data_IF_183535918668
#
_entry.id   IF_183535918668
#
_cell.length_a   1.000
_cell.length_b   1.000
_cell.length_c   1.000
_cell.angle_alpha   90.00
_cell.angle_beta   90.00
_cell.angle_gamma   90.00
#
_symmetry.space_group_name_H-M   'P 1'
#
loop_
_entity.id
_entity.type
_entity.pdbx_description
1 polymer ?
#
# COMPACT_ATOMS: atom_id res chain seq x y z
N UNK A 1 -12.77 7.44 -6.47
CA UNK A 1 -11.32 6.55 -6.28
C UNK A 1 -10.46 6.97 -7.67
N UNK A 2 -9.33 6.57 -7.94
CA UNK A 2 -7.98 6.70 -9.15
C UNK A 2 -7.82 5.98 -9.67
N UNK A 3 -7.44 5.37 -10.78
CA UNK A 3 -6.98 4.17 -11.36
C UNK A 3 -4.96 3.85 -11.04
N UNK A 4 -4.84 5.22 -11.08
CA UNK A 4 -3.36 5.23 -10.17
C UNK A 4 -3.48 5.23 -8.88
N UNK A 5 -2.51 5.22 -7.94
CA UNK A 5 -2.28 5.44 -6.81
C UNK A 5 -0.74 5.46 -6.52
N UNK A 6 -0.25 6.74 -6.04
CA UNK A 6 1.18 6.55 -5.73
C UNK A 6 1.25 6.77 -3.92
N UNK A 7 1.68 5.87 -3.49
CA UNK A 7 1.84 6.18 -2.04
C UNK A 7 2.86 6.13 -1.51
N UNK A 8 3.71 7.81 -1.33
CA UNK A 8 4.99 8.10 -1.21
C UNK A 8 5.52 7.74 0.43
N UNK A 9 6.33 7.05 0.79
CA UNK A 9 6.77 6.76 1.76
C UNK A 9 6.06 5.95 2.90
N UNK A 10 5.64 4.81 2.11
CA UNK A 10 4.39 3.67 2.70
C UNK A 10 4.84 3.58 4.31
N UNK A 11 6.45 2.91 4.77
CA UNK A 11 6.65 2.67 5.58
C UNK A 11 6.64 3.85 6.70
N UNK A 12 6.42 4.89 6.46
CA UNK A 12 6.31 6.35 7.85
C UNK A 12 4.62 6.01 7.92
N UNK A 13 3.82 5.54 7.18
CA UNK A 13 2.42 5.03 7.69
C UNK A 13 2.19 4.04 8.67
N UNK A 14 1.15 3.96 9.55
CA UNK A 14 1.06 3.42 10.38
C UNK A 14 0.58 1.75 10.07
N UNK A 15 1.11 1.00 10.65
CA UNK A 15 0.83 -0.57 10.40
C UNK A 15 -0.74 -1.01 9.55
N UNK A 16 -1.39 -0.11 10.76
CA UNK A 16 -2.83 -0.20 10.22
C UNK A 16 -3.38 0.15 9.07
N UNK A 17 -2.81 1.42 8.76
CA UNK A 17 -3.27 2.32 7.36
C UNK A 17 -2.30 1.02 5.97
N UNK A 18 -0.87 1.18 6.54
CA UNK A 18 -0.36 0.02 5.70
C UNK A 18 -0.89 -1.35 5.30
N UNK A 19 -1.56 -2.26 6.01
CA UNK A 19 -2.59 -2.77 5.90
C UNK A 19 -4.07 -2.75 5.20
N UNK A 20 -4.48 -1.64 5.54
CA UNK A 20 -5.95 -1.30 4.37
C UNK A 20 -5.63 -0.81 3.37
N UNK A 21 -4.37 -0.47 2.88
CA UNK A 21 -3.79 -0.47 1.34
C UNK A 21 -3.65 -1.13 0.86
N UNK A 22 -2.74 -2.68 1.41
CA UNK A 22 -2.56 -3.83 0.82
C UNK A 22 -4.35 -4.74 0.74
N UNK A 23 -4.87 -4.57 1.56
CA UNK A 23 -6.22 -5.30 1.79
C UNK A 23 -7.29 -4.28 0.33
N UNK A 24 -7.04 -3.16 -0.07
CA UNK A 24 -7.69 -2.30 -0.99
C UNK A 24 -7.14 -2.99 -2.41
N UNK A 25 -5.70 -3.41 -2.01
CA UNK A 25 -4.73 -3.65 -3.36
C UNK A 25 -5.26 -5.38 -3.88
N UNK A 26 -5.39 -6.37 -3.06
CA UNK A 26 -6.36 -7.08 -2.89
C UNK A 26 -7.30 -7.67 -3.37
N UNK A 27 -8.62 -7.07 -2.60
CA UNK A 27 -9.72 -7.50 -2.31
C UNK A 27 -10.59 -6.21 -3.90
N UNK A 28 -9.31 -5.44 -4.43
CA UNK A 28 -10.15 -4.32 -5.23
C UNK A 28 -11.62 -3.21 -4.73
N UNK A 29 -11.62 -3.37 -3.65
CA UNK A 29 -12.95 -3.19 -3.13
C UNK A 29 -12.23 -2.36 -1.61
N UNK A 30 -13.33 -1.25 -1.23
CA UNK A 30 -12.83 -0.61 -0.03
C UNK A 30 -14.05 -0.24 0.75
N UNK A 31 -14.18 -0.79 1.89
CA UNK A 31 -15.42 -0.45 3.07
C UNK A 31 -15.40 0.56 3.87
N UNK A 32 -16.01 1.84 3.49
CA UNK A 32 -16.05 3.46 4.38
C UNK A 32 -17.66 3.46 4.66
N UNK A 33 -17.88 3.50 6.46
CA UNK A 33 -18.87 4.03 6.74
C UNK A 33 -20.50 2.80 6.24
N UNK A 34 -19.89 1.69 6.66
CA UNK A 34 -21.02 0.41 6.17
C UNK A 34 -20.93 0.71 4.70
N UNK A 35 -20.78 0.98 3.87
CA UNK A 35 -20.97 0.84 2.54
C UNK A 35 -19.29 -0.19 1.41
N UNK A 36 -19.80 -0.93 1.08
CA UNK A 36 -18.76 -1.30 0.36
C UNK A 36 -18.49 -0.77 -1.18
N UNK A 37 -17.65 -0.41 -1.66
CA UNK A 37 -17.25 0.56 -2.93
C UNK A 37 -16.03 -0.41 -3.54
N UNK A 38 -16.43 -0.25 -4.80
CA UNK A 38 -15.09 -1.24 -5.58
C UNK A 38 -14.38 -0.34 -6.31
N UNK A 39 -12.96 -0.58 -6.04
CA UNK A 39 -12.03 0.62 -7.10
C UNK A 39 -11.95 0.61 -8.61
N UNK A 40 -11.30 1.37 -9.09
CA UNK A 40 -11.71 1.78 -10.78
C UNK A 40 -10.98 0.15 -11.13
N UNK A 41 -11.32 -0.26 -12.63
CA UNK A 41 -10.74 -1.01 -13.47
C UNK A 41 -9.38 -0.77 -14.48
N UNK A 42 -8.61 -0.09 -14.56
CA UNK A 42 -7.72 -1.30 -13.71
C UNK A 42 -7.25 -0.51 -12.08
N UNK A 43 -7.14 -0.70 -10.93
CA UNK A 43 -6.39 -0.51 -9.92
C UNK A 43 -4.62 -0.56 -9.98
N UNK A 44 -3.65 0.40 -10.22
CA UNK A 44 -2.33 0.13 -9.99
C UNK A 44 -1.97 0.89 -8.50
N UNK A 45 -1.51 0.69 -7.64
CA UNK A 45 -0.87 1.06 -6.44
C UNK A 45 1.07 1.25 -6.92
N UNK A 46 1.76 2.25 -7.05
CA UNK A 46 3.42 2.44 -7.06
C UNK A 46 3.26 2.81 -5.49
N UNK A 47 4.59 2.58 -4.34
CA UNK A 47 4.65 2.51 -3.52
C UNK A 47 5.98 2.90 -3.29
N UNK A 48 6.91 3.95 -2.62
CA UNK A 48 8.24 3.60 -2.07
C UNK A 48 8.37 3.90 -0.76
N UNK A 49 9.44 3.01 -0.51
CA UNK A 49 9.38 3.47 1.01
C UNK A 49 10.99 3.97 1.64
N UNK A 50 11.01 4.62 2.41
CA UNK A 50 12.46 5.26 3.22
C UNK A 50 13.07 4.13 3.98
N UNK A 51 14.73 4.11 3.98
CA UNK A 51 15.37 3.26 4.42
C UNK A 51 15.05 2.93 5.84
N UNK A 52 15.04 1.46 6.25
CA UNK A 52 15.00 1.31 7.67
C UNK A 52 15.39 1.42 8.89
N UNK A 53 16.63 2.47 8.97
CA UNK A 53 17.23 2.55 10.17
C UNK A 53 16.97 4.37 10.11
N UNK A 54 15.69 4.82 9.26
CA UNK A 54 15.32 6.18 9.28
C UNK A 54 14.38 5.95 10.31
N UNK A 55 14.24 6.99 11.86
CA UNK A 55 13.49 6.60 13.04
C UNK A 55 11.88 7.24 12.47
N UNK A 56 10.97 6.83 12.78
CA UNK A 56 9.44 6.99 12.46
C UNK A 56 8.97 5.82 11.49
N UNK A 57 9.99 4.55 11.09
CA UNK A 57 9.29 4.27 9.82
C UNK A 57 8.76 2.47 10.72
N UNK A 58 7.86 2.12 10.15
CA UNK A 58 7.40 0.41 10.23
C UNK A 58 7.93 -0.09 8.51
N UNK A 59 8.83 -0.93 9.24
CA UNK A 59 8.74 -1.87 8.02
C UNK A 59 7.31 -3.02 7.50
N UNK A 60 7.20 -2.61 6.27
CA UNK A 60 6.58 -4.03 5.97
C UNK A 60 7.12 -5.35 6.01
N UNK A 61 6.44 -5.94 6.85
CA UNK A 61 6.96 -7.42 6.68
C UNK A 61 6.70 -8.14 5.41
N UNK A 62 7.46 -9.28 5.00
CA UNK A 62 8.34 -9.78 3.93
C UNK A 62 7.00 -10.24 3.19
N UNK A 63 5.58 -10.78 3.79
CA UNK A 63 4.53 -11.64 3.30
C UNK A 63 3.01 -10.19 2.82
N UNK A 64 4.11 -9.07 3.19
CA UNK A 64 3.13 -7.92 2.96
C UNK A 64 4.07 -7.45 1.40
N UNK A 65 5.16 -7.58 1.26
CA UNK A 65 5.98 -7.07 0.21
C UNK A 65 5.59 -8.12 -0.81
N UNK A 66 5.28 -9.42 -0.49
CA UNK A 66 4.81 -10.56 -1.85
C UNK A 66 3.63 -9.87 -2.49
N UNK A 67 2.55 -8.76 -1.90
CA UNK A 67 1.47 -8.83 -2.93
C UNK A 67 1.81 -7.43 -3.91
N UNK A 68 2.89 -7.14 -3.69
CA UNK A 68 3.16 -6.02 -5.25
C UNK A 68 4.02 -6.86 -6.05
N UNK A 69 3.59 -6.66 -7.16
CA UNK A 69 4.25 -7.50 -8.53
C UNK A 69 5.55 -7.34 -8.29
N UNK A 70 6.13 -6.40 -8.52
CA UNK A 70 7.49 -5.94 -8.79
C UNK A 70 7.79 -4.98 -7.46
N UNK A 71 9.05 -5.36 -6.93
CA UNK A 71 9.91 -4.20 -6.17
C UNK A 71 11.43 -4.58 -7.09
N UNK A 72 11.40 -2.95 -6.80
CA UNK A 72 12.92 -2.33 -7.44
C UNK A 72 13.68 -1.29 -6.12
N UNK A 73 14.79 -1.60 -5.77
CA UNK A 73 15.87 -1.16 -4.92
C UNK A 73 16.01 -0.15 -6.23
N UNK A 74 15.83 1.10 -5.79
CA UNK A 74 16.58 2.88 -6.13
C UNK A 74 17.87 2.98 -4.95
N UNK A 75 19.34 2.73 -5.66
CA UNK A 75 20.30 3.14 -4.43
C UNK A 75 20.66 2.07 -3.34
#
# INVERSE_FOLDING_TARGET
FAQVLLADEINRASPKTQSALLEAMEEKQVSVEGATRPLPHPFFVIATQNPQDQLGTFALPESQLDRFLMRISIG
#
